data_IF_620644905076
#
_entry.id   IF_620644905076
#
_cell.length_a   1.000
_cell.length_b   1.000
_cell.length_c   1.000
_cell.angle_alpha   90.00
_cell.angle_beta   90.00
_cell.angle_gamma   90.00
#
_symmetry.space_group_name_H-M   'P 1'
#
loop_
_entity.id
_entity.type
_entity.pdbx_description
1 polymer ?
#
# COMPACT_ATOMS: atom_id res chain seq x y z
N UNK A 1 -14.48 -10.55 21.37
CA UNK A 1 -14.82 -9.81 20.41
C UNK A 1 -16.08 -9.48 20.87
N UNK A 2 -16.96 -8.23 20.97
CA UNK A 2 -17.87 -7.79 21.40
C UNK A 2 -18.90 -8.34 20.13
N UNK A 3 -20.14 -8.93 20.60
CA UNK A 3 -21.25 -9.57 19.06
C UNK A 3 -21.36 -7.90 18.62
N UNK A 4 -21.65 -7.24 19.27
CA UNK A 4 -22.42 -5.69 18.46
C UNK A 4 -20.63 -5.08 17.18
N UNK A 5 -19.74 -5.36 17.60
CA UNK A 5 -18.83 -5.33 16.56
C UNK A 5 -18.78 -5.72 15.23
N UNK A 6 -19.17 -7.15 15.79
CA UNK A 6 -19.19 -8.33 14.72
C UNK A 6 -19.77 -8.63 13.66
N UNK A 7 -21.46 -8.16 14.09
CA UNK A 7 -22.23 -7.52 13.66
C UNK A 7 -22.05 -6.93 12.38
N UNK A 8 -21.69 -5.50 13.09
CA UNK A 8 -21.08 -4.46 11.94
C UNK A 8 -20.15 -4.58 11.06
N UNK A 9 -19.36 -5.88 11.39
CA UNK A 9 -18.40 -6.02 10.52
C UNK A 9 -18.79 -6.78 9.33
N UNK A 10 -19.90 -7.49 9.71
CA UNK A 10 -20.44 -8.15 8.72
C UNK A 10 -21.54 -7.65 7.88
N UNK A 11 -21.98 -6.54 8.34
CA UNK A 11 -22.89 -5.45 7.86
C UNK A 11 -22.03 -4.76 6.74
N UNK A 12 -20.88 -4.67 6.94
CA UNK A 12 -19.70 -4.05 5.99
C UNK A 12 -19.86 -4.98 4.51
N UNK A 13 -19.92 -5.92 4.35
CA UNK A 13 -20.29 -7.02 2.99
C UNK A 13 -21.80 -6.99 2.06
N UNK A 14 -22.58 -6.39 2.97
CA UNK A 14 -23.51 -5.53 2.35
C UNK A 14 -23.52 -4.13 1.61
N UNK A 15 -22.72 -3.65 2.41
CA UNK A 15 -22.68 -1.89 1.58
C UNK A 15 -22.30 -1.57 0.35
N UNK A 16 -22.39 -1.28 -0.85
CA UNK A 16 -22.25 -0.98 -2.12
C UNK A 16 -20.64 -0.02 -2.18
N UNK A 17 -20.59 0.41 -2.87
CA UNK A 17 -19.55 1.28 -3.70
C UNK A 17 -19.17 2.20 -2.54
N UNK A 18 -19.81 2.55 -1.60
CA UNK A 18 -19.36 3.35 -0.14
C UNK A 18 -20.48 3.27 0.66
N UNK A 19 -19.75 2.44 2.17
CA UNK A 19 -20.30 2.49 3.37
C UNK A 19 -21.27 3.39 4.09
N UNK A 20 -21.70 3.24 4.29
CA UNK A 20 -23.06 4.08 5.16
C UNK A 20 -22.30 4.84 6.07
N UNK A 21 -21.95 6.25 6.59
CA UNK A 21 -21.64 7.07 7.45
C UNK A 21 -21.50 6.45 9.12
N UNK A 22 -22.43 6.52 9.15
CA UNK A 22 -22.92 5.52 10.57
C UNK A 22 -22.40 4.46 10.90
N UNK A 23 -22.27 3.59 9.78
CA UNK A 23 -21.62 2.39 10.34
C UNK A 23 -20.17 2.17 10.22
N UNK A 24 -19.29 3.17 9.40
CA UNK A 24 -18.19 3.51 9.56
C UNK A 24 -17.94 4.07 10.74
N UNK A 25 -18.18 5.05 11.01
CA UNK A 25 -18.47 5.94 12.84
C UNK A 25 -18.47 5.24 13.58
N UNK A 26 -19.48 4.01 13.87
CA UNK A 26 -19.68 3.42 14.43
C UNK A 26 -18.30 2.33 14.62
N UNK A 27 -17.57 1.75 13.91
CA UNK A 27 -16.69 0.64 13.66
C UNK A 27 -15.51 1.00 14.05
N UNK A 28 -15.11 2.61 13.28
CA UNK A 28 -14.33 3.36 13.80
C UNK A 28 -14.09 3.51 15.54
N UNK A 29 -15.37 4.28 16.16
CA UNK A 29 -15.25 4.32 17.19
C UNK A 29 -15.16 3.02 18.51
N UNK A 30 -15.23 1.86 18.08
CA UNK A 30 -14.95 0.49 18.54
C UNK A 30 -13.28 0.47 18.29
N UNK A 31 -12.31 1.13 17.84
CA UNK A 31 -11.42 1.42 18.09
C UNK A 31 -10.59 -0.48 17.94
N UNK A 32 -9.66 -0.10 18.61
CA UNK A 32 -8.88 -1.64 18.95
C UNK A 32 -9.42 -2.60 18.53
N UNK A 33 -10.93 -2.65 19.56
CA UNK A 33 -11.99 -3.99 19.07
C UNK A 33 -12.75 -4.56 17.97
N UNK A 34 -12.26 -3.73 16.89
CA UNK A 34 -12.68 -3.44 15.38
C UNK A 34 -11.65 -4.15 14.65
N UNK A 35 -10.73 -4.42 15.41
CA UNK A 35 -9.34 -4.42 14.82
C UNK A 35 -9.11 -5.94 13.77
N UNK A 36 -9.44 -6.79 14.78
CA UNK A 36 -8.74 -8.27 14.76
C UNK A 36 -9.82 -8.78 13.28
N UNK A 37 -11.03 -8.00 13.18
CA UNK A 37 -12.39 -8.20 12.48
C UNK A 37 -12.41 -7.74 11.37
N UNK A 38 -11.88 -6.54 11.43
CA UNK A 38 -11.07 -5.45 9.68
C UNK A 38 -9.93 -6.27 9.47
N UNK A 39 -9.15 -6.64 9.87
CA UNK A 39 -7.26 -7.31 9.21
C UNK A 39 -7.98 -8.39 8.72
N UNK A 40 -9.12 -9.04 8.90
CA UNK A 40 -9.77 -10.76 9.03
C UNK A 40 -10.28 -9.92 7.17
N UNK A 41 -11.34 -9.68 7.69
CA UNK A 41 -11.65 -8.94 6.19
C UNK A 41 -11.20 -8.17 4.98
N UNK A 42 -10.35 -7.64 5.47
CA UNK A 42 -9.41 -6.63 4.51
C UNK A 42 -8.36 -8.05 4.04
N UNK A 43 -8.12 -8.78 4.68
CA UNK A 43 -7.31 -9.67 4.26
C UNK A 43 -7.89 -10.78 2.95
N UNK A 44 -9.09 -11.06 2.89
CA UNK A 44 -10.23 -11.93 2.53
C UNK A 44 -10.25 -11.10 1.01
N UNK A 45 -9.20 -11.53 0.42
CA UNK A 45 -8.82 -10.60 -1.15
C UNK A 45 -9.44 -11.56 -2.15
N UNK A 46 -10.27 -13.02 -1.55
CA UNK A 46 -11.09 -13.44 -2.76
C UNK A 46 -12.33 -12.59 -2.77
N UNK A 47 -12.72 -12.43 -2.07
CA UNK A 47 -13.79 -11.28 -2.35
C UNK A 47 -14.17 -10.36 -3.33
N UNK A 48 -12.55 -9.59 -3.71
CA UNK A 48 -12.37 -8.52 -4.06
C UNK A 48 -13.26 -9.20 -6.33
N UNK A 49 -12.66 -10.64 -5.81
CA UNK A 49 -13.62 -11.34 -7.46
C UNK A 49 -14.72 -11.59 -7.56
N UNK A 50 -15.51 -11.38 -6.48
CA UNK A 50 -16.68 -11.97 -6.08
C UNK A 50 -17.58 -10.99 -6.22
N UNK A 51 -19.23 -11.32 -6.20
CA UNK A 51 -20.47 -10.51 -6.52
C UNK A 51 -20.55 -9.12 -5.85
N UNK A 52 -21.41 -8.34 -6.38
CA UNK A 52 -21.80 -6.81 -5.92
C UNK A 52 -22.94 -7.52 -4.68
N UNK A 53 -23.08 -6.51 -3.59
CA UNK A 53 -22.11 -5.42 -2.93
C UNK A 53 -20.95 -6.39 -2.29
N UNK A 54 -20.85 -7.96 -2.13
CA UNK A 54 -19.32 -8.27 -1.14
C UNK A 54 -17.82 -7.88 -1.76
N UNK A 55 -17.86 -7.56 -3.08
CA UNK A 55 -16.69 -7.41 -3.50
C UNK A 55 -15.48 -5.97 -2.97
N UNK A 56 -16.94 -5.16 -2.63
CA UNK A 56 -16.25 -3.90 -1.95
C UNK A 56 -15.73 -3.94 -0.28
N UNK A 57 -16.08 -4.86 0.26
CA UNK A 57 -15.63 -5.01 1.63
C UNK A 57 -14.69 -5.22 1.96
N UNK A 58 -13.76 -5.81 1.20
CA UNK A 58 -11.55 -5.86 1.34
C UNK A 58 -11.66 -4.49 2.17
N UNK A 59 -12.09 -3.62 0.38
CA UNK A 59 -11.87 -2.03 0.76
C UNK A 59 -12.18 -1.52 1.31
N UNK A 60 -13.58 -1.39 1.94
CA UNK A 60 -14.10 -0.72 2.83
C UNK A 60 -13.37 -0.93 4.59
N UNK A 61 -12.88 -2.50 4.23
CA UNK A 61 -11.95 -2.82 5.59
C UNK A 61 -10.90 -2.35 5.74
N UNK A 62 -9.69 -2.16 4.24
CA UNK A 62 -8.35 -1.95 4.75
C UNK A 62 -8.71 0.03 5.01
N UNK A 63 -9.37 0.52 4.37
CA UNK A 63 -9.50 1.73 5.13
C UNK A 63 -10.27 2.56 6.48
N UNK A 64 -11.21 1.23 6.69
CA UNK A 64 -11.28 1.58 8.17
C UNK A 64 -9.91 1.23 8.83
N UNK A 65 -9.20 0.35 8.65
CA UNK A 65 -8.02 0.00 9.09
C UNK A 65 -7.21 1.45 9.72
N UNK A 66 -7.07 2.07 8.52
CA UNK A 66 -6.45 3.32 8.52
C UNK A 66 -6.72 4.04 9.73
N UNK A 67 -8.11 4.08 9.81
CA UNK A 67 -8.62 5.01 10.63
C UNK A 67 -8.57 4.52 11.71
N UNK A 68 -8.73 3.87 12.20
CA UNK A 68 -8.29 2.71 13.81
C UNK A 68 -6.53 2.50 13.70
N UNK A 69 -5.83 2.64 13.23
CA UNK A 69 -4.27 2.82 13.03
C UNK A 69 -3.73 1.73 14.15
N UNK A 70 -3.67 0.72 13.65
CA UNK A 70 -2.36 -0.26 14.07
C UNK A 70 -1.41 -1.01 13.34
N UNK A 71 -0.26 -1.23 13.72
CA UNK A 71 0.96 -1.56 13.54
C UNK A 71 0.70 -3.58 12.83
N UNK A 72 -0.01 -3.85 13.90
CA UNK A 72 -0.23 -5.11 13.93
C UNK A 72 -0.86 -5.46 12.40
N UNK A 73 -1.59 -4.37 11.93
CA UNK A 73 -2.12 -4.85 10.41
C UNK A 73 -0.87 -4.98 9.70
N UNK A 74 0.34 -4.41 9.62
CA UNK A 74 1.27 -4.54 8.61
C UNK A 74 1.89 -5.83 8.18
N UNK A 75 1.72 -7.06 8.94
CA UNK A 75 2.44 -8.06 8.44
C UNK A 75 0.84 -8.92 7.72
N UNK A 76 -0.11 -8.96 8.56
CA UNK A 76 -1.15 -9.83 7.51
C UNK A 76 -1.16 -8.88 6.14
N UNK A 77 -1.62 -7.74 6.18
CA UNK A 77 -1.47 -7.28 4.65
C UNK A 77 -0.32 -7.25 3.52
N UNK A 78 0.59 -7.26 4.32
CA UNK A 78 1.43 -7.37 3.57
C UNK A 78 2.09 -9.12 3.48
N UNK A 79 1.22 -9.83 3.97
CA UNK A 79 1.42 -11.11 3.46
C UNK A 79 0.59 -11.69 1.94
N UNK A 80 -0.69 -10.92 1.77
CA UNK A 80 -1.67 -10.63 0.66
C UNK A 80 -0.50 -10.65 -0.46
N UNK A 81 0.69 -10.20 -0.83
CA UNK A 81 1.16 -9.94 -1.71
C UNK A 81 1.85 -10.91 -2.64
N UNK A 82 1.84 -11.33 -3.29
CA UNK A 82 1.27 -10.40 -4.60
C UNK A 82 -0.15 -10.66 -5.06
N UNK A 83 -0.89 -10.12 -4.92
CA UNK A 83 -2.68 -10.02 -4.64
C UNK A 83 -2.77 -10.50 -6.13
N UNK A 84 -3.45 -11.64 -6.20
CA UNK A 84 -4.11 -12.60 -7.38
C UNK A 84 -4.76 -11.20 -8.34
N UNK A 85 -4.75 -11.80 -9.65
CA UNK A 85 -6.08 -10.98 -10.98
C UNK A 85 -6.40 -11.99 -11.19
N UNK A 86 -8.02 -12.21 -11.60
CA UNK A 86 -8.10 -13.63 -12.68
C UNK A 86 -8.02 -13.13 -13.97
N UNK A 87 -8.35 -11.54 -14.10
CA UNK A 87 -7.85 -10.67 -15.37
C UNK A 87 -7.06 -9.55 -15.30
N UNK A 88 -6.25 -9.07 -16.67
CA UNK A 88 -5.57 -8.29 -16.16
C UNK A 88 -6.02 -6.62 -16.09
N UNK A 89 -7.35 -6.78 -16.59
CA UNK A 89 -7.66 -4.95 -15.88
C UNK A 89 -8.51 -4.87 -15.05
N UNK A 90 -8.63 -5.74 -14.22
CA UNK A 90 -9.44 -6.50 -12.64
C UNK A 90 -9.35 -4.96 -12.05
N UNK A 91 -9.95 -4.17 -11.75
CA UNK A 91 -9.71 -3.13 -10.76
C UNK A 91 -9.84 -3.26 -9.32
N UNK A 92 -10.19 -4.26 -8.51
CA UNK A 92 -10.47 -4.08 -7.48
C UNK A 92 -9.60 -4.27 -6.38
N UNK A 93 -9.01 -5.20 -6.75
CA UNK A 93 -7.34 -6.32 -6.65
C UNK A 93 -6.82 -5.17 -6.80
N UNK A 94 -6.80 -4.54 -7.91
CA UNK A 94 -5.31 -3.41 -8.05
C UNK A 94 -5.83 -2.10 -6.76
N UNK A 95 -7.13 -1.51 -6.89
CA UNK A 95 -6.64 -0.82 -5.59
C UNK A 95 -6.51 -1.44 -4.75
N UNK A 96 -6.87 -2.32 -4.06
CA UNK A 96 -6.48 -3.23 -2.64
C UNK A 96 -5.10 -2.91 -2.70
N UNK A 97 -4.47 -3.32 -4.11
CA UNK A 97 -3.07 -3.69 -3.43
C UNK A 97 -2.32 -2.08 -4.04
N UNK A 98 -3.18 -0.80 -4.54
CA UNK A 98 -2.49 0.68 -4.41
C UNK A 98 -2.76 1.38 -3.46
N UNK A 99 -3.55 0.67 -2.37
CA UNK A 99 -4.35 1.38 -0.94
C UNK A 99 -3.74 0.78 -0.09
N UNK A 100 -2.97 -0.55 0.20
CA UNK A 100 -2.24 -1.06 1.29
C UNK A 100 -1.06 -0.12 1.80
N UNK A 101 0.29 -0.09 0.65
CA UNK A 101 1.25 0.59 1.33
C UNK A 101 0.55 2.44 1.42
N UNK A 102 -0.83 2.78 1.18
CA UNK A 102 -0.72 4.54 1.74
C UNK A 102 -1.49 4.24 3.09
N UNK A 103 -2.13 3.08 3.68
CA UNK A 103 -3.14 2.77 4.64
C UNK A 103 -1.65 2.82 5.97
N UNK A 104 -0.61 1.97 5.40
CA UNK A 104 0.06 1.13 6.01
C UNK A 104 1.13 2.46 6.79
N UNK A 105 1.82 3.38 5.22
CA UNK A 105 2.24 4.22 5.34
C UNK A 105 1.42 5.71 6.35
N UNK A 106 -0.21 6.11 6.19
CA UNK A 106 -0.47 6.36 7.15
C UNK A 106 -0.36 6.57 8.43
N UNK A 107 0.40 5.42 9.30
CA UNK A 107 0.70 4.86 10.62
C UNK A 107 2.20 5.52 11.00
N UNK A 108 2.80 6.54 10.01
CA UNK A 108 3.88 7.06 10.18
C UNK A 108 4.89 6.77 10.95
N UNK A 109 5.73 6.93 11.59
CA UNK A 109 6.96 6.75 12.49
C UNK A 109 6.77 5.50 12.67
N UNK A 110 5.65 5.18 13.32
CA UNK A 110 5.48 3.77 13.93
C UNK A 110 5.42 2.53 12.79
N UNK A 111 5.22 2.65 11.93
CA UNK A 111 5.39 1.67 10.67
C UNK A 111 6.79 1.49 10.02
N UNK A 112 7.65 2.19 10.70
CA UNK A 112 9.17 2.27 9.89
C UNK A 112 9.69 0.88 10.27
N UNK A 113 9.84 0.86 11.84
CA UNK A 113 10.63 -0.34 11.96
C UNK A 113 10.17 -1.77 11.42
N UNK A 114 8.83 -1.60 11.57
CA UNK A 114 8.22 -3.20 10.86
C UNK A 114 8.43 -3.09 8.94
N UNK A 115 8.50 -2.20 8.75
CA UNK A 115 8.73 -2.47 7.10
C UNK A 115 9.81 -2.71 6.84
N UNK A 116 10.43 -1.93 7.63
CA UNK A 116 12.08 -2.52 7.13
C UNK A 116 12.09 -3.90 7.47
N UNK A 117 12.02 -4.31 8.46
CA UNK A 117 11.91 -5.73 8.69
C UNK A 117 11.69 -6.41 7.75
N UNK A 118 10.55 -6.57 7.08
CA UNK A 118 10.07 -6.90 6.30
C UNK A 118 10.65 -6.53 4.89
N UNK A 119 11.37 -5.79 4.47
CA UNK A 119 11.90 -5.31 3.53
C UNK A 119 13.25 -5.98 3.55
N UNK A 120 13.56 -6.08 4.19
CA UNK A 120 14.98 -7.04 4.45
C UNK A 120 15.18 -8.61 4.96
N UNK A 121 13.69 -8.71 5.30
CA UNK A 121 13.38 -10.32 5.16
C UNK A 121 13.49 -11.33 3.59
N UNK A 122 14.41 -12.11 3.36
CA UNK A 122 14.63 -12.41 2.14
C UNK A 122 13.78 -13.72 2.19
N UNK A 123 12.94 -14.21 3.29
CA UNK A 123 12.01 -15.16 3.25
C UNK A 123 10.46 -14.38 2.85
N UNK A 124 10.32 -13.23 2.86
CA UNK A 124 9.05 -12.50 2.28
C UNK A 124 8.99 -13.33 0.44
N UNK A 125 7.53 -12.51 -0.12
CA UNK A 125 7.43 -12.40 -1.08
C UNK A 125 7.75 -11.60 -1.74
N UNK A 126 8.42 -11.39 -2.70
CA UNK A 126 9.26 -10.16 -3.44
C UNK A 126 8.38 -8.38 -3.66
N UNK A 127 7.25 -9.18 -4.23
CA UNK A 127 5.79 -7.86 -3.97
C UNK A 127 5.67 -7.42 -2.67
N UNK A 128 5.40 -8.00 -2.13
CA UNK A 128 5.79 -7.68 -0.24
C UNK A 128 6.28 -6.97 0.18
N UNK A 129 7.65 -7.33 -0.09
CA UNK A 129 9.21 -6.53 0.12
C UNK A 129 9.12 -5.16 -0.69
N UNK A 130 8.63 -5.54 -1.63
CA UNK A 130 8.38 -4.10 -2.91
C UNK A 130 7.41 -3.31 -2.52
N UNK A 131 6.14 -3.55 -1.77
CA UNK A 131 4.84 -2.88 -1.11
C UNK A 131 5.61 -2.15 0.15
N UNK A 132 5.91 -2.93 0.81
CA UNK A 132 6.91 -2.54 2.19
C UNK A 132 7.84 -1.00 2.45
N UNK A 133 8.53 -1.20 1.00
CA UNK A 133 9.25 -0.31 0.75
C UNK A 133 8.61 1.17 -0.04
N UNK A 134 7.59 0.42 -0.68
CA UNK A 134 6.81 2.34 -1.22
C UNK A 134 6.15 2.54 -0.19
N UNK A 135 5.45 1.89 1.27
CA UNK A 135 5.07 2.57 2.12
C UNK A 135 6.13 2.79 3.02
N UNK A 136 7.14 2.72 3.02
CA UNK A 136 8.51 3.84 3.53
C UNK A 136 8.13 5.01 3.00
N UNK A 137 7.87 5.02 1.11
CA UNK A 137 8.17 6.38 1.16
C UNK A 137 6.79 7.02 1.03
N UNK A 138 5.28 6.52 1.57
CA UNK A 138 4.25 7.55 2.02
C UNK A 138 4.44 7.88 3.45
N UNK A 139 5.39 7.15 4.33
CA UNK A 139 5.47 7.83 5.61
C UNK A 139 6.28 9.45 5.53
N UNK A 140 6.94 9.44 4.17
CA UNK A 140 7.91 10.55 3.97
C UNK A 140 6.48 11.83 3.82
N UNK A 141 5.21 11.72 3.30
CA UNK A 141 4.30 12.51 3.69
C UNK A 141 3.81 12.80 4.93
N UNK A 142 3.44 11.74 5.83
CA UNK A 142 2.90 11.44 6.78
C UNK A 142 4.13 12.52 8.27
N UNK A 143 5.12 11.62 7.99
CA UNK A 143 6.16 12.31 9.12
C UNK A 143 7.47 12.98 8.32
N UNK A 144 7.37 14.10 7.32
CA UNK A 144 8.41 14.68 7.02
C UNK A 144 9.77 14.76 7.55
N UNK A 145 10.05 14.76 8.44
CA UNK A 145 10.90 14.51 9.96
C UNK A 145 11.59 13.13 9.20
N UNK A 146 11.26 12.50 9.03
CA UNK A 146 11.79 11.06 8.75
C UNK A 146 12.08 11.28 7.08
N UNK A 147 12.19 11.94 6.58
CA UNK A 147 12.51 11.88 4.89
C UNK A 147 13.50 11.73 4.96
N UNK A 148 14.77 12.24 5.87
CA UNK A 148 16.03 12.15 5.64
C UNK A 148 16.59 10.89 5.94
N UNK A 149 16.01 10.35 6.81
CA UNK A 149 16.26 9.08 7.77
C UNK A 149 15.88 7.75 6.81
N UNK A 150 14.92 8.13 6.03
CA UNK A 150 14.20 7.19 4.81
C UNK A 150 15.23 7.18 3.65
N UNK A 151 15.51 7.63 3.11
CA UNK A 151 16.36 8.07 1.89
C UNK A 151 17.53 7.61 2.29
N UNK A 152 18.19 8.04 3.39
CA UNK A 152 19.41 7.12 3.80
C UNK A 152 19.57 5.55 3.95
N UNK A 153 18.35 5.20 4.39
CA UNK A 153 17.95 4.11 4.53
C UNK A 153 18.10 3.45 3.04
N UNK A 154 17.30 3.31 2.49
CA UNK A 154 17.14 3.44 1.15
C UNK A 154 18.74 3.00 0.39
N UNK A 155 19.19 4.14 0.65
CA UNK A 155 20.73 4.16 -0.49
C UNK A 155 21.53 3.28 0.14
N UNK A 156 21.50 2.49 1.54
CA UNK A 156 22.70 2.34 2.50
C UNK A 156 22.06 0.79 1.70
N UNK A 157 20.63 0.32 1.59
CA UNK A 157 20.32 -0.72 0.76
C UNK A 157 20.88 -1.04 -0.64
N UNK A 158 20.73 0.01 -0.90
CA UNK A 158 21.03 0.06 -2.68
C UNK A 158 22.48 0.02 -2.94
N UNK A 159 23.33 0.35 -1.97
CA UNK A 159 24.48 -0.04 -2.31
C UNK A 159 24.98 -1.32 -1.99
N UNK A 160 24.33 -1.75 -0.91
CA UNK A 160 24.39 -3.34 -0.53
C UNK A 160 23.94 -3.87 -1.73
N UNK A 161 22.76 -3.91 -2.23
CA UNK A 161 21.83 -4.96 -2.81
C UNK A 161 22.53 -6.36 -3.54
N UNK A 162 22.74 -7.41 -3.01
CA UNK A 162 23.05 -8.71 -3.73
C UNK A 162 22.26 -9.02 -5.04
N UNK A 163 21.48 -8.95 -5.06
CA UNK A 163 20.31 -9.14 -6.50
C UNK A 163 19.61 -8.01 -7.04
N UNK A 164 19.56 -7.70 -8.17
CA UNK A 164 19.51 -7.17 -9.11
C UNK A 164 17.40 -6.67 -9.11
N UNK A 165 16.92 -7.87 -8.32
CA UNK A 165 15.16 -7.51 -7.65
C UNK A 165 15.01 -6.80 -6.70
N UNK A 166 16.05 -6.59 -5.63
CA UNK A 166 15.93 -5.87 -4.52
C UNK A 166 16.58 -4.48 -4.85
N UNK A 167 17.53 -4.15 -5.65
CA UNK A 167 18.17 -3.39 -6.06
C UNK A 167 17.03 -2.45 -6.98
N UNK A 168 16.40 -3.05 -7.90
CA UNK A 168 15.13 -2.61 -8.77
C UNK A 168 13.71 -2.05 -7.92
N UNK A 169 13.32 -2.78 -6.57
CA UNK A 169 12.77 -2.44 -5.46
C UNK A 169 13.13 -1.04 -5.04
N UNK A 170 14.36 -0.93 -4.53
CA UNK A 170 14.79 0.31 -3.86
C UNK A 170 14.76 1.40 -4.82
N UNK A 171 15.44 1.26 -6.12
CA UNK A 171 15.49 2.36 -7.46
C UNK A 171 14.06 2.66 -7.35
N UNK A 172 13.20 1.88 -7.56
CA UNK A 172 11.90 2.36 -7.47
C UNK A 172 10.91 3.03 -6.53
N UNK A 173 11.09 2.87 -4.95
CA UNK A 173 11.46 3.26 -4.15
C UNK A 173 11.70 4.85 -4.17
N UNK A 174 12.85 4.58 -4.52
CA UNK A 174 13.71 6.10 -4.09
C UNK A 174 13.47 7.05 -5.40
N UNK A 175 12.83 6.29 -6.40
CA UNK A 175 12.09 7.12 -7.85
C UNK A 175 10.53 7.80 -6.79
N UNK A 176 9.90 7.14 -6.39
CA UNK A 176 8.52 7.23 -5.64
C UNK A 176 8.99 8.54 -4.71
N UNK A 177 10.30 9.01 -4.12
CA UNK A 177 10.63 9.95 -3.45
C UNK A 177 10.90 10.83 -4.54
N UNK A 178 11.37 10.98 -5.83
CA UNK A 178 11.64 12.41 -6.82
C UNK A 178 12.79 11.93 -6.32
N UNK A 179 13.79 11.14 -6.42
CA UNK A 179 15.35 11.70 -5.83
C UNK A 179 16.22 11.64 -7.22
N UNK A 180 15.66 12.72 -7.89
CA UNK A 180 16.84 13.38 -9.21
C UNK A 180 18.02 13.03 -9.16
N UNK A 181 18.96 13.63 -8.19
CA UNK A 181 20.43 13.20 -8.24
C UNK A 181 20.94 12.10 -8.39
N UNK A 182 19.67 10.75 -8.04
CA UNK A 182 19.89 9.68 -8.31
C UNK A 182 20.09 9.27 -9.91
N UNK A 183 19.67 9.92 -10.93
CA UNK A 183 19.62 9.75 -11.73
C UNK A 183 20.79 9.08 -12.69
N UNK A 184 21.87 9.80 -12.82
CA UNK A 184 23.56 9.13 -13.38
C UNK A 184 23.43 8.09 -13.15
N UNK A 185 23.38 7.18 -11.57
CA UNK A 185 24.16 6.32 -10.96
C UNK A 185 23.21 5.31 -11.79
N UNK A 186 21.96 5.48 -11.19
CA UNK A 186 20.61 4.69 -11.64
C UNK A 186 20.98 4.02 -13.70
N UNK A 187 21.46 5.27 -14.15
CA UNK A 187 21.66 5.15 -15.79
C UNK A 187 22.60 4.16 -15.71
N UNK A 188 23.63 4.08 -14.96
CA UNK A 188 24.89 3.37 -14.91
C UNK A 188 24.72 1.73 -14.47
N UNK A 189 23.23 1.74 -13.19
CA UNK A 189 23.09 0.15 -13.03
C UNK A 189 22.21 -0.38 -14.33
N UNK A 190 21.74 0.31 -14.94
CA UNK A 190 20.87 -0.10 -16.06
C UNK A 190 21.55 -0.83 -16.70
N UNK A 191 22.63 0.06 -17.34
CA UNK A 191 23.74 -0.44 -17.95
C UNK A 191 25.40 -1.46 -17.70
N UNK A 192 25.17 -1.32 -16.53
CA UNK A 192 25.98 -2.40 -15.50
C UNK A 192 24.53 -4.31 -15.46
N UNK A 193 23.46 -4.18 -16.03
CA UNK A 193 22.46 -4.84 -15.92
C UNK A 193 22.06 -5.37 -14.24
N UNK A 194 22.29 -4.36 -13.54
CA UNK A 194 22.05 -4.88 -12.01
C UNK A 194 20.81 -4.20 -11.55
N UNK A 195 19.72 -4.03 -12.67
CA UNK A 195 18.22 -3.44 -12.54
C UNK A 195 17.59 -4.41 -13.21
N UNK A 196 16.74 -5.10 -12.89
CA UNK A 196 15.65 -5.74 -13.52
C UNK A 196 14.92 -4.60 -14.43
N UNK A 197 14.67 -4.75 -15.53
CA UNK A 197 13.70 -3.71 -16.72
C UNK A 197 12.40 -4.59 -16.97
N UNK A 198 12.45 -5.64 -16.59
CA UNK A 198 10.49 -6.29 -16.76
C UNK A 198 10.33 -5.70 -15.34
N UNK A 199 10.92 -5.17 -14.22
CA UNK A 199 10.37 -5.06 -12.86
C UNK A 199 9.97 -3.38 -13.23
N UNK A 200 11.13 -2.57 -13.25
CA UNK A 200 10.98 -1.38 -13.97
C UNK A 200 11.73 -1.14 -15.17
N UNK A 201 10.95 -0.40 -16.07
CA UNK A 201 11.99 -0.23 -17.42
C UNK A 201 12.43 1.48 -17.05
N UNK A 202 13.41 1.57 -17.97
CA UNK A 202 14.33 2.88 -17.46
C UNK A 202 13.39 4.01 -17.70
N UNK A 203 12.85 3.96 -18.45
CA UNK A 203 11.92 4.91 -19.20
C UNK A 203 11.06 5.71 -17.86
N UNK A 204 9.87 4.36 -17.27
CA UNK A 204 9.26 5.12 -16.31
C UNK A 204 10.07 5.38 -14.63
N UNK A 205 11.34 4.73 -14.78
CA UNK A 205 12.02 4.72 -13.34
C UNK A 205 12.27 6.56 -13.71
N UNK A 206 13.05 6.86 -14.91
CA UNK A 206 13.38 8.51 -15.40
C UNK A 206 11.95 9.17 -14.70
N UNK A 207 10.94 9.08 -15.36
CA UNK A 207 9.60 9.68 -15.12
C UNK A 207 9.68 9.86 -13.73
N UNK A 208 9.93 8.89 -12.82
CA UNK A 208 9.53 8.93 -11.37
C UNK A 208 10.45 9.74 -10.92
N UNK A 209 11.65 9.59 -11.33
CA UNK A 209 12.97 10.48 -10.48
C UNK A 209 12.67 12.34 -11.10
N UNK A 210 12.09 12.12 -11.91
CA UNK A 210 12.46 13.73 -12.56
C UNK A 210 10.97 14.38 -11.96
N UNK A 211 9.90 13.61 -11.72
CA UNK A 211 8.93 14.30 -11.36
C UNK A 211 8.39 14.81 -10.16
N UNK A 212 7.26 15.71 -10.04
CA UNK A 212 6.81 15.82 -8.41
C UNK A 212 6.50 14.62 -7.82
N UNK A 213 7.01 14.34 -6.95
CA UNK A 213 6.25 13.28 -5.86
C UNK A 213 5.28 13.58 -4.59
N UNK A 214 4.99 15.11 -4.97
CA UNK A 214 4.31 15.02 -3.89
C UNK A 214 2.67 14.66 -3.78
N UNK A 215 2.07 15.05 -4.99
CA UNK A 215 0.43 14.62 -5.28
C UNK A 215 0.49 13.21 -4.92
N UNK A 216 1.41 12.01 -5.32
CA UNK A 216 1.57 11.04 -5.40
C UNK A 216 1.35 10.28 -3.94
N UNK A 217 2.40 10.92 -3.20
CA UNK A 217 2.81 10.00 -1.32
C UNK A 217 1.74 11.45 -0.84
N UNK A 218 0.46 12.40 -1.22
CA UNK A 218 -0.33 13.00 -0.62
C UNK A 218 -1.39 12.25 -0.03
N UNK A 219 -1.65 10.88 -0.73
CA UNK A 219 -2.68 9.77 -1.51
C UNK A 219 -2.57 8.85 0.19
N UNK A 220 -1.50 8.86 1.04
CA UNK A 220 -1.19 8.67 2.77
C UNK A 220 -1.85 9.66 3.81
N UNK A 221 -1.96 10.91 3.17
CA UNK A 221 -3.19 11.82 4.33
C UNK A 221 -4.43 11.41 4.11
N UNK A 222 -4.87 11.07 2.78
CA UNK A 222 -6.25 11.29 2.77
C UNK A 222 -7.31 10.66 3.76
N UNK A 223 -8.54 11.49 4.08
CA UNK A 223 -9.00 10.82 4.97
C UNK A 223 -9.76 10.16 4.52
N UNK A 224 -10.67 9.08 5.57
CA UNK A 224 -11.05 8.13 4.89
C UNK A 224 -12.31 8.62 3.79
N UNK A 225 -13.09 9.95 3.59
CA UNK A 225 -14.22 9.92 2.53
C UNK A 225 -13.63 10.40 1.15
N UNK A 226 -12.48 10.90 1.59
CA UNK A 226 -11.92 11.57 0.28
C UNK A 226 -11.19 10.22 -0.57
N UNK A 227 -10.85 9.32 0.15
CA UNK A 227 -10.61 8.08 -0.39
C UNK A 227 -11.24 7.19 -1.61
N UNK A 228 -13.07 7.69 -0.76
CA UNK A 228 -14.09 6.90 -1.68
C UNK A 228 -13.77 8.10 -3.02
N UNK A 229 -13.53 9.34 -2.34
CA UNK A 229 -13.67 10.31 -4.19
C UNK A 229 -12.34 10.11 -5.06
N UNK A 230 -11.69 10.07 -4.32
CA UNK A 230 -10.39 9.80 -5.77
C UNK A 230 -10.33 8.14 -5.72
N UNK A 231 -9.84 7.43 -5.30
CA UNK A 231 -9.73 6.24 -5.51
C UNK A 231 -10.39 5.02 -6.07
N UNK A 232 -11.91 5.22 -5.77
CA UNK A 232 -12.80 4.33 -5.95
C UNK A 232 -13.12 3.31 -4.82
N UNK A 233 -13.41 2.90 -4.67
CA UNK A 233 -14.31 2.38 -6.04
C UNK A 233 -14.99 3.08 -6.58
N UNK A 234 -15.43 2.95 -7.98
CA UNK A 234 -16.47 3.87 -8.84
C UNK A 234 -17.65 2.78 -9.21
N UNK A 235 -18.99 3.78 -9.39
CA UNK A 235 -19.71 2.67 -10.03
C UNK A 235 -19.14 2.29 -11.85
N UNK A 236 -19.95 1.37 -12.26
CA UNK A 236 -19.32 0.58 -13.34
C UNK A 236 -17.97 0.26 -13.54
N UNK A 237 -16.93 0.13 -12.52
CA UNK A 237 -15.52 -0.71 -12.80
C UNK A 237 -15.41 -1.91 -13.49
N UNK A 238 -17.02 -2.66 -13.31
CA UNK A 238 -16.65 -3.76 -14.23
C UNK A 238 -17.39 -3.59 -16.14
N UNK A 239 -17.71 -2.74 -16.03
CA UNK A 239 -17.94 -2.97 -17.68
C UNK A 239 -16.35 -2.60 -18.22
N UNK A 240 -16.17 -3.68 -18.34
CA UNK A 240 -14.96 -4.01 -19.73
C UNK A 240 -15.07 -5.47 -20.35
#
# INVERSE_FOLDING_TARGET
>A
MDLAISDKIKQLQREGVRPAERLAAQITRAGAAAQPALIELACNTDLLHGDEPACYAPIHALRLLGEVGSVEMITPLLRQFPVELYYEDERLPQVWAEEVPQIIGHLGTAAIEPLWAVADAADWPPAARSSALIALTYITAVAPEQHQAIVAGLRARLASAGDKQLASYLVTALGNLGMKDLYPDVLAMYRAGTIDSAIIPAGALRQMLLSDSSKRLACARHPLWERYDQHGPFAGEREV
#
